data_IF_196122834344
#
_entry.id   IF_196122834344
#
_cell.length_a   1.000
_cell.length_b   1.000
_cell.length_c   1.000
_cell.angle_alpha   90.00
_cell.angle_beta   90.00
_cell.angle_gamma   90.00
#
_symmetry.space_group_name_H-M   'P 1'
#
loop_
_entity.id
_entity.type
_entity.pdbx_description
1 polymer ?
#
# COMPACT_ATOMS: atom_id res chain seq x y z
N UNK A 1 -28.56 62.34 -8.52
CA UNK A 1 -29.54 60.93 -8.03
C UNK A 1 -28.25 59.54 -8.54
N UNK A 2 -27.38 59.59 -8.23
CA UNK A 2 -26.76 58.42 -8.30
C UNK A 2 -27.53 57.31 -8.30
N UNK A 3 -27.75 56.21 -9.22
CA UNK A 3 -28.42 54.78 -9.00
C UNK A 3 -26.93 54.05 -8.73
N UNK A 4 -26.91 53.71 -7.45
CA UNK A 4 -26.04 52.43 -7.35
C UNK A 4 -26.72 51.54 -8.02
N UNK A 5 -25.95 50.92 -8.80
CA UNK A 5 -26.00 49.29 -9.65
C UNK A 5 -26.09 48.14 -8.21
N UNK A 6 -26.54 47.32 -8.47
CA UNK A 6 -26.87 46.15 -7.94
C UNK A 6 -25.72 45.18 -8.05
N UNK A 7 -24.60 45.51 -6.91
CA UNK A 7 -23.64 44.53 -6.69
C UNK A 7 -24.09 42.62 -6.62
N UNK A 8 -24.88 42.28 -7.54
CA UNK A 8 -24.75 40.77 -7.21
C UNK A 8 -23.84 39.83 -6.09
N UNK A 9 -24.10 40.08 -4.77
CA UNK A 9 -23.50 38.98 -4.28
C UNK A 9 -23.13 37.47 -4.92
N UNK A 10 -22.21 37.29 -5.31
CA UNK A 10 -21.74 35.80 -6.16
C UNK A 10 -22.34 34.74 -5.23
N UNK A 11 -23.42 33.93 -5.64
CA UNK A 11 -24.00 32.96 -4.53
C UNK A 11 -22.65 31.93 -3.92
N UNK A 12 -23.42 31.62 -2.41
CA UNK A 12 -22.08 30.96 -1.97
C UNK A 12 -22.40 29.59 -2.74
N UNK A 13 -20.84 29.42 -3.07
CA UNK A 13 -20.41 27.64 -4.03
C UNK A 13 -19.55 26.87 -3.21
N UNK A 14 -20.14 25.85 -2.45
CA UNK A 14 -19.03 25.17 -2.04
C UNK A 14 -19.03 23.41 -3.20
N UNK A 15 -17.39 23.36 -3.62
CA UNK A 15 -16.89 22.51 -4.14
C UNK A 15 -16.30 21.22 -3.14
N UNK A 16 -15.81 19.94 -3.88
CA UNK A 16 -15.68 18.72 -3.29
C UNK A 16 -14.92 18.32 -4.58
N UNK A 17 -13.47 18.33 -4.41
CA UNK A 17 -12.97 17.18 -5.05
C UNK A 17 -11.73 16.19 -4.71
N UNK A 18 -11.58 15.73 -5.54
CA UNK A 18 -10.78 14.56 -5.03
C UNK A 18 -9.58 14.33 -5.88
N UNK A 19 -8.22 14.34 -5.58
CA UNK A 19 -7.00 13.61 -6.36
C UNK A 19 -6.38 12.50 -5.71
N UNK A 20 -5.92 11.60 -5.99
CA UNK A 20 -5.41 10.20 -5.50
C UNK A 20 -4.93 8.87 -6.49
N UNK A 21 -4.39 8.07 -5.65
CA UNK A 21 -4.37 6.56 -6.48
C UNK A 21 -5.13 5.59 -5.87
N UNK A 22 -6.43 5.80 -5.02
CA UNK A 22 -7.01 4.86 -4.20
C UNK A 22 -6.37 3.97 -3.53
N UNK A 23 -4.86 4.13 -3.20
CA UNK A 23 -4.42 3.05 -2.45
C UNK A 23 -3.34 3.38 -1.32
N UNK A 24 -3.14 2.55 -0.43
CA UNK A 24 -3.09 2.58 1.21
C UNK A 24 -1.32 3.75 0.86
N UNK A 25 -0.89 3.26 -0.12
CA UNK A 25 0.05 4.03 -0.78
C UNK A 25 0.06 5.51 -1.30
N UNK A 26 -1.15 5.57 -1.76
CA UNK A 26 -1.69 6.79 -2.35
C UNK A 26 -3.06 7.28 -2.19
N UNK A 27 -3.41 7.61 -0.72
CA UNK A 27 -5.08 7.55 -0.38
C UNK A 27 -5.39 8.88 -1.01
N UNK A 28 -4.83 9.86 -1.20
CA UNK A 28 -5.14 11.00 -2.02
C UNK A 28 -5.29 12.09 -1.09
N UNK A 29 -6.14 13.20 -1.74
CA UNK A 29 -6.34 14.35 -1.04
C UNK A 29 -7.73 14.85 -1.19
N UNK A 30 -8.94 14.37 -0.46
CA UNK A 30 -10.21 15.84 -0.74
C UNK A 30 -9.54 17.11 -0.73
N UNK A 31 -10.26 17.90 -2.06
CA UNK A 31 -9.86 19.57 -1.85
C UNK A 31 -11.46 20.09 -1.62
N UNK A 32 -11.69 20.93 -0.91
CA UNK A 32 -12.82 21.70 -0.37
C UNK A 32 -12.62 23.16 -0.83
N UNK A 33 -13.22 23.68 -1.67
CA UNK A 33 -13.57 24.74 -2.24
C UNK A 33 -14.92 25.91 -1.86
N UNK A 34 -14.82 26.89 -1.24
CA UNK A 34 -15.88 27.36 -0.50
C UNK A 34 -15.78 29.27 -1.25
N UNK A 35 -16.66 29.54 -2.01
CA UNK A 35 -16.30 30.90 -2.60
C UNK A 35 -17.75 31.87 -2.87
N UNK A 36 -17.93 32.69 -3.06
CA UNK A 36 -19.10 33.48 -2.85
C UNK A 36 -19.62 33.49 -1.66
N UNK A 37 -18.59 33.67 -0.94
CA UNK A 37 -18.92 34.13 0.52
C UNK A 37 -17.88 35.24 1.44
N UNK A 38 -18.89 36.08 2.69
CA UNK A 38 -17.87 36.62 3.43
C UNK A 38 -16.70 35.94 3.56
N UNK A 39 -15.88 36.76 4.63
CA UNK A 39 -13.87 36.05 4.91
C UNK A 39 -14.20 35.50 5.95
N UNK A 40 -15.67 35.99 7.17
CA UNK A 40 -15.50 35.13 8.03
C UNK A 40 -16.54 33.94 8.08
N UNK A 41 -17.31 33.85 7.01
CA UNK A 41 -17.89 32.37 6.83
C UNK A 41 -16.66 31.29 7.32
N UNK A 42 -17.75 30.12 7.89
CA UNK A 42 -16.86 29.14 7.82
C UNK A 42 -18.16 27.93 7.64
N UNK A 43 -17.63 26.91 7.16
CA UNK A 43 -18.07 25.22 7.14
C UNK A 43 -16.92 24.38 8.07
N UNK A 44 -18.17 23.23 8.41
CA UNK A 44 -17.06 22.46 9.18
C UNK A 44 -17.93 20.96 8.30
N UNK A 45 -16.28 19.96 8.19
CA UNK A 45 -16.66 18.63 8.12
C UNK A 45 -16.12 17.18 8.48
N UNK A 46 -16.24 16.45 8.63
CA UNK A 46 -15.90 15.22 9.52
C UNK A 46 -15.39 14.06 8.26
N UNK A 47 -14.74 13.37 8.74
CA UNK A 47 -14.12 12.37 8.09
C UNK A 47 -14.32 10.96 8.95
N UNK A 48 -14.85 9.83 8.40
CA UNK A 48 -15.47 8.32 8.89
C UNK A 48 -16.32 8.91 10.15
N UNK A 49 -17.03 10.02 10.43
CA UNK A 49 -17.61 10.60 11.47
C UNK A 49 -17.16 10.99 12.65
N UNK A 50 -15.70 10.86 12.66
CA UNK A 50 -14.62 11.37 13.24
C UNK A 50 -15.01 12.87 14.10
N UNK A 51 -14.18 13.81 14.86
CA UNK A 51 -14.94 15.14 15.09
C UNK A 51 -14.89 16.12 14.16
N UNK A 52 -16.10 16.93 14.15
CA UNK A 52 -16.00 18.19 13.25
C UNK A 52 -14.57 18.90 12.89
N UNK A 53 -14.24 19.23 12.58
CA UNK A 53 -13.71 19.66 11.96
C UNK A 53 -13.61 21.65 10.95
N UNK A 54 -12.96 22.34 11.04
CA UNK A 54 -13.52 24.02 10.66
C UNK A 54 -12.62 24.41 9.41
N UNK A 55 -13.59 24.78 8.20
CA UNK A 55 -12.56 25.72 7.08
C UNK A 55 -13.35 27.11 6.65
N UNK A 56 -12.64 27.76 6.38
CA UNK A 56 -12.83 29.12 5.73
C UNK A 56 -13.30 29.29 4.49
N UNK A 57 -12.96 30.48 3.87
CA UNK A 57 -13.21 30.36 2.56
C UNK A 57 -12.25 30.33 1.37
N UNK A 58 -12.26 29.76 0.50
CA UNK A 58 -10.88 29.68 -0.18
C UNK A 58 -10.55 28.16 -0.33
N UNK A 59 -9.75 27.59 -0.39
CA UNK A 59 -9.27 25.88 -0.50
C UNK A 59 -8.66 25.31 0.62
N UNK A 60 -9.66 23.63 1.04
CA UNK A 60 -8.95 23.53 2.24
C UNK A 60 -8.41 21.89 1.67
N UNK A 61 -7.54 21.38 2.05
CA UNK A 61 -6.92 20.06 1.90
C UNK A 61 -7.13 19.03 2.95
N UNK A 62 -7.78 17.99 2.50
CA UNK A 62 -7.79 16.62 3.63
C UNK A 62 -7.38 15.83 3.29
N UNK A 63 -6.35 15.43 3.74
CA UNK A 63 -6.23 13.85 3.37
C UNK A 63 -7.10 12.77 3.48
N UNK A 64 -6.59 11.91 2.73
CA UNK A 64 -7.97 10.46 2.97
C UNK A 64 -7.13 9.79 3.90
N UNK A 65 -7.19 9.09 4.68
CA UNK A 65 -6.95 8.31 5.55
C UNK A 65 -6.50 7.02 4.62
N UNK A 66 -4.75 6.51 5.07
CA UNK A 66 -4.48 5.60 4.41
C UNK A 66 -4.78 3.85 5.16
N UNK A 67 -5.65 3.81 5.74
CA UNK A 67 -6.17 2.28 6.48
C UNK A 67 -7.47 1.75 4.90
N UNK A 68 -7.09 0.52 5.06
CA UNK A 68 -7.90 0.00 3.90
C UNK A 68 -9.24 0.21 4.11
N UNK A 69 -10.04 0.02 3.18
CA UNK A 69 -11.48 -0.08 3.17
C UNK A 69 -11.82 1.56 2.42
N UNK A 70 -13.14 1.76 3.20
CA UNK A 70 -14.29 2.72 2.47
C UNK A 70 -13.52 4.17 3.60
N UNK A 71 -13.77 4.96 2.88
CA UNK A 71 -13.11 6.28 4.16
C UNK A 71 -14.22 7.47 3.09
N UNK A 72 -15.16 8.20 4.19
CA UNK A 72 -16.02 9.22 3.81
C UNK A 72 -15.90 10.51 4.55
N UNK A 73 -16.13 11.19 3.75
CA UNK A 73 -16.02 13.18 4.06
C UNK A 73 -17.54 13.47 4.19
N UNK A 74 -17.85 14.04 4.96
CA UNK A 74 -19.12 14.95 4.83
C UNK A 74 -18.87 16.53 5.25
N UNK A 75 -19.17 17.51 4.50
CA UNK A 75 -18.97 18.49 4.39
C UNK A 75 -20.00 19.49 4.30
N UNK A 76 -20.29 20.28 5.90
CA UNK A 76 -21.30 21.38 5.52
C UNK A 76 -20.92 22.55 4.86
N UNK A 77 -21.22 23.74 4.28
CA UNK A 77 -20.83 24.85 4.46
C UNK A 77 -22.13 25.70 4.75
N UNK A 78 -21.63 27.32 4.87
CA UNK A 78 -23.21 28.11 4.75
C UNK A 78 -24.20 27.68 4.08
N UNK A 79 -25.62 28.51 4.91
CA UNK A 79 -26.35 28.55 4.05
C UNK A 79 -27.19 27.15 3.59
N UNK A 80 -26.58 26.59 4.27
CA UNK A 80 -27.45 24.31 4.04
C UNK A 80 -26.49 23.81 3.06
N UNK A 81 -25.39 24.73 2.44
CA UNK A 81 -24.64 23.81 1.57
C UNK A 81 -24.43 22.58 1.92
N UNK A 82 -24.08 21.52 1.24
CA UNK A 82 -23.97 19.85 1.36
C UNK A 82 -23.34 19.28 0.52
N UNK A 83 -22.10 18.65 1.19
CA UNK A 83 -21.31 17.70 -0.06
C UNK A 83 -20.90 16.45 0.76
N UNK A 84 -20.94 15.20 0.06
CA UNK A 84 -20.45 13.98 0.90
C UNK A 84 -19.65 13.34 -0.15
N UNK A 85 -18.56 13.05 0.14
CA UNK A 85 -17.41 12.05 -0.51
C UNK A 85 -17.18 10.83 -0.24
N UNK A 86 -17.15 9.87 -1.09
CA UNK A 86 -16.74 8.80 -0.31
C UNK A 86 -15.41 7.69 -1.75
N UNK A 87 -14.75 7.47 -0.52
CA UNK A 87 -13.41 6.62 -1.32
C UNK A 87 -13.14 5.05 -1.06
N UNK A 88 -12.72 4.17 -1.78
CA UNK A 88 -12.49 2.86 -0.97
C UNK A 88 -10.59 2.95 -1.43
N UNK A 89 -9.67 2.78 -0.43
CA UNK A 89 -8.97 2.56 -0.06
C UNK A 89 -8.45 1.18 -0.17
N UNK A 90 -7.54 1.00 -1.21
CA UNK A 90 -7.15 -0.54 -1.83
C UNK A 90 -5.43 -0.90 -1.27
N UNK A 91 -5.35 -1.79 -1.09
CA UNK A 91 -3.74 -2.37 -0.83
C UNK A 91 -3.04 -2.28 -2.44
N UNK A 92 -2.02 -1.25 -2.67
CA UNK A 92 -1.31 -1.46 -3.82
C UNK A 92 -0.14 -2.80 -4.18
N UNK A 93 0.00 -3.29 -3.11
CA UNK A 93 0.82 -4.75 -3.02
C UNK A 93 -0.16 -5.95 -3.13
N UNK A 94 -1.13 -6.27 -3.03
CA UNK A 94 -2.09 -7.35 -2.18
C UNK A 94 -1.38 -8.88 -2.61
N UNK A 95 0.11 -9.26 -3.16
CA UNK A 95 0.17 -10.19 -3.85
C UNK A 95 1.60 -10.24 -2.92
N UNK A 96 2.18 -11.83 -2.44
CA UNK A 96 2.99 -12.13 -2.36
C UNK A 96 4.34 -11.97 -3.26
N UNK A 97 5.54 -12.41 -3.48
CA UNK A 97 6.62 -12.59 -4.21
C UNK A 97 6.39 -14.25 -4.68
N UNK A 98 7.02 -13.69 -5.87
CA UNK A 98 7.02 -14.53 -7.16
C UNK A 98 8.28 -15.45 -6.34
N UNK A 99 8.59 -16.86 -5.91
CA UNK A 99 9.49 -17.42 -5.44
C UNK A 99 9.27 -18.65 -6.36
N UNK A 100 11.11 -18.90 -6.39
CA UNK A 100 11.22 -21.01 -7.31
C UNK A 100 12.31 -20.74 -6.70
N UNK A 101 12.02 -22.57 -6.69
CA UNK A 101 13.50 -22.98 -5.99
C UNK A 101 13.78 -24.48 -7.11
N UNK A 102 15.02 -24.07 -8.14
CA UNK A 102 15.07 -25.18 -8.85
C UNK A 102 15.80 -25.94 -8.40
N UNK A 103 16.28 -27.49 -8.82
CA UNK A 103 17.39 -28.22 -8.42
C UNK A 103 18.00 -28.58 -9.72
N UNK A 104 19.93 -28.41 -9.75
CA UNK A 104 20.59 -28.57 -10.80
C UNK A 104 21.89 -29.91 -10.33
N UNK A 105 21.10 -31.20 -10.54
CA UNK A 105 22.56 -31.78 -10.15
C UNK A 105 22.34 -33.44 -10.25
N UNK A 106 22.96 -34.49 -9.79
CA UNK A 106 22.62 -35.82 -9.89
C UNK A 106 22.20 -35.92 -8.66
N UNK A 107 22.61 -35.74 -6.98
CA UNK A 107 22.25 -35.93 -5.51
C UNK A 107 23.18 -37.20 -4.99
N UNK A 108 24.52 -36.97 -5.87
CA UNK A 108 25.49 -37.96 -5.42
C UNK A 108 26.18 -37.39 -4.56
N UNK A 109 27.39 -37.95 -3.60
CA UNK A 109 28.52 -37.37 -2.91
C UNK A 109 29.19 -36.75 -3.74
N UNK A 110 29.66 -37.16 -4.68
CA UNK A 110 30.31 -36.46 -5.71
C UNK A 110 29.54 -35.03 -6.65
N UNK A 111 28.99 -35.56 -6.86
CA UNK A 111 27.69 -34.53 -7.65
C UNK A 111 26.22 -34.27 -6.84
N UNK A 112 26.40 -33.25 -5.33
CA UNK A 112 25.21 -33.55 -4.47
C UNK A 112 24.00 -32.13 -5.63
N UNK A 113 24.54 -31.37 -6.40
CA UNK A 113 23.88 -30.08 -6.87
C UNK A 113 23.46 -28.77 -6.03
N UNK A 114 23.12 -28.08 -6.90
CA UNK A 114 22.52 -26.89 -6.35
C UNK A 114 21.36 -26.80 -6.40
N UNK A 115 20.55 -25.76 -5.04
CA UNK A 115 19.45 -25.50 -5.29
C UNK A 115 19.73 -23.68 -6.44
N UNK A 116 18.71 -23.28 -6.99
CA UNK A 116 18.60 -22.17 -7.68
C UNK A 116 17.19 -21.39 -6.95
N UNK A 117 17.39 -20.96 -6.26
CA UNK A 117 16.45 -19.92 -5.60
C UNK A 117 16.20 -18.62 -6.72
N UNK A 118 14.90 -18.44 -6.99
CA UNK A 118 14.64 -17.19 -7.84
C UNK A 118 13.75 -16.10 -6.77
N UNK A 119 14.14 -15.17 -6.96
CA UNK A 119 13.04 -13.98 -5.76
C UNK A 119 12.81 -13.06 -6.82
N UNK A 120 11.44 -12.91 -7.35
CA UNK A 120 11.03 -11.01 -7.64
C UNK A 120 9.79 -11.16 -7.47
N UNK A 121 9.47 -9.89 -7.55
CA UNK A 121 8.06 -9.09 -7.09
C UNK A 121 8.17 -7.94 -8.26
N UNK A 122 6.79 -8.06 -8.99
CA UNK A 122 7.02 -6.71 -9.83
C UNK A 122 6.02 -5.81 -9.30
N UNK A 123 5.46 -5.72 -8.20
CA UNK A 123 4.71 -4.82 -7.69
C UNK A 123 5.43 -4.19 -6.71
N UNK A 124 6.55 -5.66 -5.87
CA UNK A 124 7.70 -4.50 -5.03
C UNK A 124 8.86 -4.81 -5.40
N UNK A 125 10.01 -3.77 -5.77
CA UNK A 125 11.15 -4.09 -6.17
C UNK A 125 11.53 -4.09 -4.60
N UNK A 126 11.05 -4.34 -3.27
CA UNK A 126 12.10 -4.01 -2.26
C UNK A 126 11.49 -5.16 -1.35
N UNK A 127 11.25 -6.32 -2.46
CA UNK A 127 10.61 -8.05 -1.51
C UNK A 127 11.73 -8.62 -1.17
N UNK A 128 11.94 -9.38 -0.10
CA UNK A 128 13.18 -9.56 0.63
C UNK A 128 12.67 -11.19 1.14
N UNK A 129 13.76 -11.80 1.89
CA UNK A 129 13.32 -13.33 2.10
C UNK A 129 14.38 -13.72 2.98
N UNK A 130 14.21 -15.05 3.41
CA UNK A 130 15.66 -16.14 4.15
C UNK A 130 15.08 -17.34 4.05
N UNK A 131 16.39 -18.05 3.64
CA UNK A 131 16.09 -19.55 3.10
C UNK A 131 17.21 -19.89 4.58
N UNK A 132 16.88 -21.50 4.99
CA UNK A 132 17.56 -22.46 5.89
C UNK A 132 17.54 -23.37 5.04
N UNK A 133 18.73 -24.41 5.32
CA UNK A 133 18.61 -25.68 5.24
C UNK A 133 18.40 -26.68 6.43
N UNK A 134 17.57 -27.59 6.09
CA UNK A 134 17.28 -28.38 7.46
C UNK A 134 17.14 -27.63 8.40
N UNK A 135 17.37 -27.91 9.48
CA UNK A 135 17.39 -26.55 10.99
C UNK A 135 18.88 -25.99 11.15
N UNK A 136 19.13 -25.73 10.11
CA UNK A 136 20.41 -25.15 9.90
C UNK A 136 20.28 -23.35 10.16
N UNK A 137 21.28 -22.38 9.97
CA UNK A 137 21.65 -20.71 10.18
C UNK A 137 20.54 -20.29 8.90
N UNK A 138 19.73 -19.44 9.44
CA UNK A 138 18.99 -18.72 8.85
C UNK A 138 19.89 -17.38 8.00
N UNK A 139 19.67 -17.74 6.36
CA UNK A 139 20.29 -16.55 5.48
C UNK A 139 19.28 -15.57 5.17
N UNK A 140 19.76 -14.26 4.77
CA UNK A 140 19.35 -13.56 3.82
C UNK A 140 18.91 -13.89 2.39
N UNK A 141 17.50 -13.70 1.97
CA UNK A 141 17.44 -13.43 0.61
C UNK A 141 17.23 -11.91 -0.08
N UNK A 142 17.96 -11.78 -1.29
CA UNK A 142 17.42 -10.82 -2.03
C UNK A 142 17.13 -10.56 -2.93
N UNK A 143 16.22 -9.95 -4.05
CA UNK A 143 15.71 -9.81 -5.10
C UNK A 143 16.19 -10.73 -6.24
N UNK A 144 16.05 -11.36 -7.24
CA UNK A 144 17.09 -12.23 -8.21
C UNK A 144 17.46 -13.87 -8.02
N UNK A 145 18.67 -14.24 -8.37
CA UNK A 145 19.39 -15.58 -8.37
C UNK A 145 19.97 -15.98 -6.59
N UNK A 146 19.60 -16.63 -6.28
CA UNK A 146 20.92 -16.99 -5.33
C UNK A 146 20.51 -18.50 -5.83
N UNK A 147 22.54 -18.76 -5.68
CA UNK A 147 22.97 -20.17 -5.76
C UNK A 147 23.01 -20.64 -4.16
N UNK A 148 22.47 -22.06 -3.83
CA UNK A 148 22.44 -22.60 -2.47
C UNK A 148 23.08 -24.13 -2.89
N UNK A 149 24.50 -24.52 -2.30
CA UNK A 149 24.62 -25.89 -2.61
C UNK A 149 24.12 -27.00 -1.67
N UNK A 150 23.96 -27.85 -2.79
CA UNK A 150 23.35 -29.06 -1.55
C UNK A 150 24.37 -29.46 -0.52
N UNK A 151 24.28 -30.01 0.20
CA UNK A 151 25.39 -30.60 1.10
C UNK A 151 25.94 -31.77 0.87
N UNK A 152 27.20 -32.32 0.78
CA UNK A 152 27.81 -33.49 -0.07
C UNK A 152 27.54 -34.88 0.77
N UNK A 153 27.53 -34.73 2.16
CA UNK A 153 27.43 -36.03 2.93
C UNK A 153 26.14 -36.84 2.42
N UNK A 154 25.92 -38.03 2.62
CA UNK A 154 24.69 -39.26 2.43
C UNK A 154 23.62 -38.52 2.98
N UNK A 155 22.25 -38.19 3.13
CA UNK A 155 21.41 -37.48 3.79
C UNK A 155 20.36 -36.95 2.62
N UNK A 156 19.22 -36.81 3.75
CA UNK A 156 17.97 -35.76 2.94
C UNK A 156 17.91 -34.39 3.61
N UNK A 157 18.28 -33.66 2.61
CA UNK A 157 18.37 -32.14 2.66
C UNK A 157 16.77 -31.27 2.37
N UNK A 158 16.46 -30.34 3.09
CA UNK A 158 15.23 -30.02 2.83
C UNK A 158 15.77 -28.55 2.74
N UNK A 159 15.55 -27.24 2.03
CA UNK A 159 15.38 -25.76 1.78
C UNK A 159 13.98 -25.48 2.14
N UNK A 160 13.97 -24.41 3.11
CA UNK A 160 12.99 -23.65 3.93
C UNK A 160 13.34 -22.07 3.05
N UNK A 161 12.14 -21.49 2.22
CA UNK A 161 12.53 -20.60 1.66
C UNK A 161 11.29 -19.65 1.87
N UNK A 162 11.76 -18.09 2.67
CA UNK A 162 10.28 -17.50 3.10
C UNK A 162 10.68 -16.15 2.22
N UNK A 163 9.50 -15.54 1.64
CA UNK A 163 10.25 -13.98 1.20
C UNK A 163 8.40 -13.14 1.32
N UNK A 164 8.81 -11.87 1.53
CA UNK A 164 7.93 -10.98 1.85
C UNK A 164 7.61 -9.84 1.03
N UNK A 165 6.53 -9.79 0.26
CA UNK A 165 6.84 -8.26 -0.69
C UNK A 165 7.32 -7.11 -0.41
N UNK A 166 7.24 -6.72 1.26
CA UNK A 166 7.88 -6.20 1.86
C UNK A 166 7.46 -4.83 1.90
N UNK A 167 5.68 -4.86 1.48
CA UNK A 167 4.60 -3.80 1.68
C UNK A 167 4.44 -3.26 2.94
N UNK A 168 4.69 -1.90 3.25
CA UNK A 168 4.65 -1.57 4.86
C UNK A 168 4.00 -0.11 5.23
N UNK A 169 3.26 0.45 4.31
CA UNK A 169 2.72 1.04 4.03
C UNK A 169 1.66 1.01 4.80
N UNK A 170 1.07 0.34 4.94
CA UNK A 170 -0.29 -0.19 6.33
C UNK A 170 -0.23 -0.84 7.08
N UNK A 171 -1.03 -1.47 8.29
CA UNK A 171 -1.04 -2.39 8.88
C UNK A 171 -1.14 -3.76 8.36
N UNK A 172 -0.90 -4.68 8.46
CA UNK A 172 -0.97 -5.56 8.01
C UNK A 172 -1.09 -5.78 6.31
N UNK A 173 -0.17 -5.28 6.16
CA UNK A 173 0.19 -5.11 4.21
C UNK A 173 1.16 -5.54 4.01
N UNK A 174 1.70 -6.78 4.47
CA UNK A 174 3.03 -7.81 4.12
C UNK A 174 2.32 -8.60 3.58
N UNK A 175 2.64 -9.11 2.49
CA UNK A 175 2.08 -10.59 1.91
C UNK A 175 3.54 -11.19 2.24
N UNK A 176 3.43 -12.65 2.67
CA UNK A 176 4.60 -13.63 2.28
C UNK A 176 4.10 -15.24 1.60
N UNK A 177 5.35 -15.17 1.21
CA UNK A 177 5.53 -16.66 0.27
C UNK A 177 6.13 -17.68 1.18
N UNK A 178 6.37 -19.12 1.62
CA UNK A 178 6.95 -19.69 1.50
C UNK A 178 6.97 -20.97 0.95
N UNK A 179 8.30 -21.61 0.44
CA UNK A 179 8.27 -22.42 -0.57
C UNK A 179 9.65 -23.69 0.26
N UNK A 180 9.61 -24.71 -0.03
CA UNK A 180 10.12 -26.13 0.25
C UNK A 180 10.71 -27.01 -1.09
N UNK A 181 12.00 -27.25 -1.01
CA UNK A 181 12.52 -28.12 -2.09
C UNK A 181 13.35 -29.19 -1.15
N UNK A 182 13.45 -30.77 -1.32
CA UNK A 182 14.30 -31.73 -0.52
C UNK A 182 14.55 -32.64 -1.65
N UNK A 183 15.83 -32.91 -0.94
CA UNK A 183 17.03 -33.50 -2.00
C UNK A 183 17.59 -34.73 -1.23
N UNK A 184 17.74 -35.88 -1.90
CA UNK A 184 18.63 -36.85 -0.99
C UNK A 184 19.60 -37.00 -1.71
N UNK A 185 21.11 -37.10 -1.12
CA UNK A 185 22.37 -37.36 -1.17
C UNK A 185 22.36 -38.91 -1.29
N UNK A 186 23.18 -39.63 -1.98
CA UNK A 186 23.35 -40.74 -1.91
C UNK A 186 24.89 -41.21 -2.54
#
# INVERSE_FOLDING_TARGET
MLLAAPVFAAAAELKLDWTGGGTDRNPGVWTIQLTGVEAEARGSYTVDGGPPRTFGPGVADVAVPATLGVHRIEVTGPAGLSLVDTRTIVDDDPTPPDLTIEYAGKGTRLEPGVWMITLFDPESPQATGTYRVNDGPIHPLAPGTTVVAVPYFPGTYTITVTATNNDRDSSNDEDVVTRTDTREVK
#
